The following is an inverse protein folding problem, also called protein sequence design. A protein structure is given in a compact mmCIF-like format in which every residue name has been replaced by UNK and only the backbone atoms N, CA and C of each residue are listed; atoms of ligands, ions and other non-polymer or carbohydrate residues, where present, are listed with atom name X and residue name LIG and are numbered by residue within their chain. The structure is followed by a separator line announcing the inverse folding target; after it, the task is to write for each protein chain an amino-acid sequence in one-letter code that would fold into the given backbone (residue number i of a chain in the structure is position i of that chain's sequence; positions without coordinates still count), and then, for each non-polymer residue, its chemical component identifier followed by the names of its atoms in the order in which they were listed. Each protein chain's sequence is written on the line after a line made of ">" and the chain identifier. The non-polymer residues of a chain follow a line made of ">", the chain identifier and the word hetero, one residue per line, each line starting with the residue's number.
data_IF_127742181824
#
_entry.id   IF_127742181824
#
_cell.length_a   1.000
_cell.length_b   1.000
_cell.length_c   1.000
_cell.angle_alpha   90.00
_cell.angle_beta   90.00
_cell.angle_gamma   90.00
#
_symmetry.space_group_name_H-M   'P 1'
#
loop_
_entity.id
_entity.type
_entity.pdbx_description
1 polymer ?
#
# COMPACT_ATOMS: atom_id res chain seq x y z
N UNK A 1 42.02 26.68 1.21
CA UNK A 1 41.42 26.40 0.27
C UNK A 1 41.28 25.03 -0.15
N UNK A 2 41.78 24.01 0.86
CA UNK A 2 41.00 22.57 1.29
C UNK A 2 40.37 22.54 2.30
N UNK A 3 39.58 23.65 2.92
CA UNK A 3 38.73 23.47 3.73
C UNK A 3 37.06 23.77 2.93
N UNK A 4 37.62 24.88 1.74
CA UNK A 4 36.58 24.45 0.63
C UNK A 4 36.12 23.89 -0.53
N UNK A 5 37.62 22.41 -0.59
CA UNK A 5 37.30 21.42 -1.48
C UNK A 5 36.48 20.34 -0.28
N UNK A 6 36.51 20.58 0.48
CA UNK A 6 35.72 19.14 1.24
C UNK A 6 34.76 19.56 1.10
N UNK A 7 33.89 20.73 1.99
CA UNK A 7 32.85 20.95 1.74
C UNK A 7 32.31 21.03 0.14
N UNK A 8 32.77 21.44 -0.44
CA UNK A 8 32.60 20.98 -2.43
C UNK A 8 31.92 19.49 -2.42
N UNK A 9 33.00 18.65 -1.92
CA UNK A 9 33.16 17.15 -2.17
C UNK A 9 31.74 16.51 -1.60
N UNK A 10 31.71 17.21 -0.23
CA UNK A 10 30.48 16.50 1.06
C UNK A 10 29.10 16.93 0.27
N UNK A 11 29.19 18.17 -0.27
CA UNK A 11 27.98 18.65 -1.15
C UNK A 11 27.13 17.54 -2.20
N UNK A 12 28.57 17.52 -3.52
CA UNK A 12 28.37 16.16 -4.40
C UNK A 12 28.21 14.89 -4.01
N UNK A 13 28.62 14.45 -3.09
CA UNK A 13 28.21 12.96 -2.59
C UNK A 13 26.60 13.25 -1.98
N UNK A 14 26.63 14.24 -0.92
CA UNK A 14 25.01 14.41 -0.88
C UNK A 14 23.77 14.39 -1.54
N UNK A 15 24.23 15.03 -3.15
CA UNK A 15 23.59 15.29 -4.17
C UNK A 15 23.41 14.32 -4.73
N UNK A 16 24.68 13.19 -4.94
CA UNK A 16 24.67 12.05 -5.71
C UNK A 16 23.67 10.91 -4.68
N UNK A 17 23.96 10.79 -3.85
CA UNK A 17 23.07 9.94 -2.41
C UNK A 17 21.42 10.23 -2.78
N UNK A 18 21.21 11.95 -2.86
CA UNK A 18 19.83 12.26 -2.70
C UNK A 18 19.32 11.45 -4.49
N UNK A 19 20.21 12.04 -5.74
CA UNK A 19 19.50 11.57 -6.72
C UNK A 19 19.57 9.84 -7.13
N UNK A 20 20.56 9.03 -6.28
CA UNK A 20 20.44 7.54 -5.90
C UNK A 20 18.66 7.31 -5.59
N UNK A 21 18.86 7.27 -4.32
CA UNK A 21 17.88 7.34 -3.40
C UNK A 21 16.21 7.73 -4.01
N UNK A 22 16.18 8.84 -5.03
CA UNK A 22 14.90 9.15 -5.62
C UNK A 22 14.72 8.16 -6.58
N UNK A 23 15.89 7.76 -7.56
CA UNK A 23 15.87 6.87 -8.62
C UNK A 23 15.29 5.54 -8.25
N UNK A 24 15.81 5.15 -7.09
CA UNK A 24 15.18 3.57 -6.16
C UNK A 24 13.72 3.91 -5.82
N UNK A 25 13.46 4.76 -5.47
CA UNK A 25 11.88 5.35 -5.30
C UNK A 25 11.31 5.04 -6.41
N UNK A 26 12.04 6.04 -7.41
CA UNK A 26 10.55 5.92 -8.62
C UNK A 26 10.70 4.13 -8.97
N UNK A 27 11.93 3.18 -9.12
CA UNK A 27 11.99 2.05 -9.49
C UNK A 27 11.43 1.25 -8.40
N UNK A 28 10.73 1.77 -7.72
CA UNK A 28 10.04 0.45 -6.49
C UNK A 28 8.80 1.05 -6.82
N UNK A 29 8.01 2.42 -7.01
CA UNK A 29 7.14 2.54 -7.54
C UNK A 29 6.49 2.21 -8.92
N UNK A 30 6.98 2.11 -9.51
CA UNK A 30 7.12 1.61 -11.19
C UNK A 30 6.65 0.40 -10.91
N UNK A 31 7.42 -0.54 -9.86
CA UNK A 31 7.12 -1.91 -9.78
C UNK A 31 6.06 -2.67 -9.35
N UNK A 32 5.94 -1.51 -8.30
CA UNK A 32 4.44 -1.79 -7.35
C UNK A 32 3.18 -1.40 -8.57
N UNK A 33 3.70 -0.26 -9.29
CA UNK A 33 2.09 -0.23 -10.16
C UNK A 33 1.74 -1.19 -11.02
N UNK A 34 3.14 -2.20 -12.05
CA UNK A 34 2.87 -2.98 -12.58
C UNK A 34 2.54 -4.44 -12.17
N UNK A 35 3.25 -4.48 -11.06
CA UNK A 35 2.40 -5.76 -10.15
C UNK A 35 1.48 -5.51 -9.78
N UNK A 36 0.36 -4.60 -9.14
CA UNK A 36 -0.59 -3.96 -8.84
C UNK A 36 -1.17 -4.66 -9.75
N UNK A 37 -1.19 -4.10 -11.49
CA UNK A 37 -1.79 -3.89 -12.47
C UNK A 37 -2.41 -5.37 -12.88
N UNK A 38 -1.01 -6.14 -13.40
CA UNK A 38 -1.26 -7.56 -13.13
C UNK A 38 -2.08 -8.36 -12.40
N UNK A 39 -2.24 -8.22 -11.38
CA UNK A 39 -2.91 -8.83 -10.04
C UNK A 39 -4.43 -8.49 -10.15
N UNK A 40 -4.81 -7.25 -10.86
CA UNK A 40 -5.64 -6.56 -10.74
C UNK A 40 -6.89 -7.69 -12.30
N UNK A 41 -5.31 -7.23 -13.24
CA UNK A 41 -6.43 -8.13 -14.57
C UNK A 41 -6.25 -9.47 -14.12
N UNK A 42 -6.19 -9.75 -13.32
CA UNK A 42 -5.95 -11.42 -12.83
C UNK A 42 -7.60 -11.38 -12.01
N UNK A 43 -7.77 -10.70 -10.97
CA UNK A 43 -8.95 -10.57 -10.62
C UNK A 43 -10.11 -10.53 -11.07
N UNK A 44 -11.05 -11.64 -10.56
CA UNK A 44 -12.78 -12.15 -11.03
C UNK A 44 -13.92 -11.25 -10.56
N UNK A 45 -13.42 -9.58 -10.01
CA UNK A 45 -14.08 -9.03 -9.16
C UNK A 45 -14.84 -7.83 -10.02
N UNK A 46 -15.79 -6.99 -9.78
CA UNK A 46 -16.16 -6.07 -10.02
C UNK A 46 -15.71 -4.90 -9.17
N UNK A 47 -14.30 -4.15 -9.45
CA UNK A 47 -14.11 -3.19 -8.06
C UNK A 47 -14.60 -1.96 -8.26
N UNK A 48 -15.90 -1.47 -7.41
CA UNK A 48 -17.17 0.04 -7.51
C UNK A 48 -16.21 1.17 -6.90
N UNK A 49 -16.37 1.97 -7.20
CA UNK A 49 -16.34 3.11 -6.40
C UNK A 49 -17.11 3.83 -5.70
N UNK A 50 -17.31 3.69 -4.53
CA UNK A 50 -17.73 4.33 -3.45
C UNK A 50 -17.61 5.90 -3.01
N UNK A 51 -18.43 7.09 -2.54
CA UNK A 51 -18.07 8.27 -1.89
C UNK A 51 -17.70 8.32 -0.24
N UNK A 52 -18.05 6.87 0.18
CA UNK A 52 -17.84 6.81 1.63
C UNK A 52 -17.89 5.04 1.71
N UNK A 53 -16.95 5.34 2.81
CA UNK A 53 -17.10 3.80 3.61
C UNK A 53 -18.28 2.67 3.39
N UNK A 54 -18.67 1.44 3.14
CA UNK A 54 -19.52 0.48 2.64
C UNK A 54 -19.40 -0.37 3.81
N UNK A 55 -18.22 -0.66 4.38
CA UNK A 55 -17.82 -2.33 5.45
C UNK A 55 -17.73 -1.40 6.76
N UNK A 56 -19.00 -2.20 7.34
CA UNK A 56 -18.25 -1.88 9.04
C UNK A 56 -17.68 -3.26 9.48
N UNK A 57 -17.27 -4.01 8.53
CA UNK A 57 -16.97 -5.51 9.06
C UNK A 57 -16.48 -6.15 7.54
N UNK A 58 -15.64 -7.00 7.85
CA UNK A 58 -15.20 -8.02 6.79
C UNK A 58 -16.44 -8.55 5.92
N UNK A 59 -17.76 -9.03 7.15
CA UNK A 59 -18.84 -9.99 6.60
C UNK A 59 -19.93 -9.34 6.02
N UNK A 60 -19.98 -8.40 6.19
CA UNK A 60 -20.57 -7.37 5.09
C UNK A 60 -19.57 -7.67 3.31
N UNK A 61 -18.56 -6.85 3.30
CA UNK A 61 -17.97 -6.95 2.30
C UNK A 61 -17.50 -8.57 1.73
N UNK A 62 -17.92 -9.46 2.12
CA UNK A 62 -17.75 -10.72 1.85
C UNK A 62 -19.07 -11.51 1.44
N UNK A 63 -20.22 -10.53 1.77
CA UNK A 63 -21.48 -10.75 0.80
C UNK A 63 -21.52 -10.13 -0.15
N UNK A 64 -20.93 -9.19 -0.32
CA UNK A 64 -21.08 -8.12 -1.73
C UNK A 64 -19.46 -9.19 -2.71
N UNK A 65 -18.81 -9.83 -1.93
CA UNK A 65 -17.91 -10.69 -2.94
C UNK A 65 -18.63 -11.66 -3.62
N UNK A 66 -19.22 -12.08 -2.62
CA UNK A 66 -20.33 -13.02 -3.24
C UNK A 66 -20.76 -13.14 -4.49
N UNK A 67 -21.28 -11.46 -4.41
CA UNK A 67 -21.88 -11.14 -5.51
C UNK A 67 -21.51 -10.73 -6.82
N UNK A 68 -19.92 -10.86 -6.67
CA UNK A 68 -19.08 -10.27 -7.65
C UNK A 68 -18.89 -8.54 -7.40
N UNK A 69 -18.96 -8.32 -6.56
CA UNK A 69 -18.82 -6.67 -6.22
C UNK A 69 -17.79 -6.50 -5.13
N UNK A 70 -16.87 -5.34 -5.56
CA UNK A 70 -16.19 -5.12 -4.39
C UNK A 70 -15.95 -3.42 -4.23
N UNK A 71 -16.76 -2.82 -3.28
CA UNK A 71 -16.54 -1.20 -3.01
C UNK A 71 -15.27 -0.79 -2.34
N UNK A 72 -14.80 0.35 -2.69
CA UNK A 72 -13.65 0.69 -2.64
C UNK A 72 -14.00 2.30 -2.32
N UNK A 73 -13.64 2.77 -0.92
CA UNK A 73 -13.76 4.02 -1.08
C UNK A 73 -12.66 4.83 -0.57
N UNK A 74 -12.26 6.19 -1.09
CA UNK A 74 -10.56 7.23 -0.81
C UNK A 74 -10.50 7.23 0.22
N UNK A 75 -11.57 6.83 1.42
CA UNK A 75 -11.11 6.73 2.93
C UNK A 75 -10.08 5.90 3.20
N UNK A 76 -10.36 4.75 2.54
CA UNK A 76 -9.56 3.54 3.42
C UNK A 76 -8.11 3.38 2.97
N UNK A 77 -7.06 4.28 1.64
CA UNK A 77 -6.24 4.45 1.24
C UNK A 77 -5.86 5.33 1.51
N UNK A 78 -4.23 5.23 1.27
CA UNK A 78 -3.42 6.98 1.06
C UNK A 78 -3.52 6.98 0.15
N UNK A 79 -3.60 8.42 -0.12
CA UNK A 79 -3.42 9.44 -1.17
C UNK A 79 -1.87 9.89 -1.10
N UNK A 80 -1.09 9.57 -0.09
CA UNK A 80 0.63 10.26 0.07
C UNK A 80 1.71 9.80 -0.20
N UNK A 81 0.84 8.34 -0.79
CA UNK A 81 2.35 7.38 -1.33
C UNK A 81 2.78 7.82 -2.52
N UNK A 82 2.56 8.85 -2.97
CA UNK A 82 2.86 9.55 -4.59
C UNK A 82 2.24 8.01 -5.62
N UNK A 83 1.34 7.48 -5.35
CA UNK A 83 0.92 6.44 -6.44
C UNK A 83 -0.38 7.39 -7.18
N UNK A 84 -0.73 7.01 -7.77
CA UNK A 84 -1.64 7.82 -9.26
C UNK A 84 -2.64 6.95 -8.18
N UNK A 85 -3.60 8.18 -7.97
CA UNK A 85 -5.09 7.71 -7.38
C UNK A 85 -5.91 5.95 -7.98
N UNK A 86 -5.64 5.52 -9.32
CA UNK A 86 -5.92 4.45 -9.64
C UNK A 86 -5.12 3.19 -8.71
N UNK A 87 -3.93 3.35 -8.55
CA UNK A 87 -3.36 2.26 -8.27
C UNK A 87 -3.59 2.34 -6.86
N UNK A 88 -4.12 3.44 -6.02
CA UNK A 88 -4.61 3.37 -4.73
C UNK A 88 -5.98 2.37 -4.40
N UNK A 89 -6.97 2.45 -5.63
CA UNK A 89 -8.00 2.02 -5.60
C UNK A 89 -7.74 0.33 -5.98
N UNK A 90 -6.94 0.24 -6.41
CA UNK A 90 -6.65 -1.02 -6.98
C UNK A 90 -5.71 -1.57 -5.97
N UNK A 91 -5.14 -1.22 -5.64
CA UNK A 91 -4.26 -1.87 -4.16
C UNK A 91 -5.02 -2.08 -3.54
N UNK A 92 -6.14 -1.27 -2.81
CA UNK A 92 -7.40 -1.23 -1.76
C UNK A 92 -8.43 -2.32 -2.01
N UNK A 93 -8.44 -2.51 -3.23
CA UNK A 93 -9.63 -3.36 -3.81
C UNK A 93 -8.29 -4.83 -3.62
N UNK A 94 -7.71 -4.72 -3.87
CA UNK A 94 -6.34 -6.37 -3.87
C UNK A 94 -6.58 -6.88 -2.34
N UNK A 95 -6.22 -5.62 -1.52
CA UNK A 95 -6.27 -5.84 -0.08
C UNK A 95 -7.88 -6.57 0.38
N UNK A 96 -8.55 -6.22 0.44
CA UNK A 96 -10.13 -6.37 0.54
C UNK A 96 -10.54 -7.81 0.23
N UNK A 97 -9.85 -7.70 -1.27
CA UNK A 97 -10.37 -9.35 -1.46
C UNK A 97 -9.20 -10.12 -1.04
N UNK A 98 -7.83 -9.73 -0.55
CA UNK A 98 -7.18 -11.14 0.25
C UNK A 98 -7.53 -11.29 1.41
N UNK A 99 -8.29 -10.41 2.40
CA UNK A 99 -9.29 -10.92 3.23
C UNK A 99 -10.17 -11.67 3.00
N UNK A 100 -11.14 -11.69 1.73
CA UNK A 100 -12.07 -12.35 1.26
C UNK A 100 -11.37 -14.05 1.06
N UNK A 101 -9.76 -13.94 0.49
CA UNK A 101 -9.21 -15.21 0.01
C UNK A 101 -8.66 -15.74 1.74
N UNK A 102 -8.62 -15.37 2.10
CA UNK A 102 -7.41 -15.81 3.19
C UNK A 102 -8.78 -16.13 4.84
N UNK A 103 -10.24 -15.44 4.26
CA UNK A 103 -11.11 -15.57 5.24
C UNK A 103 -11.00 -14.85 6.93
N UNK A 104 -10.53 -13.47 6.59
CA UNK A 104 -9.70 -12.74 7.87
C UNK A 104 -10.37 -11.71 8.07
N UNK A 105 -11.11 -11.13 9.04
CA UNK A 105 -11.52 -9.82 9.42
C UNK A 105 -10.59 -8.96 9.71
N UNK A 106 -10.77 -7.26 9.68
CA UNK A 106 -10.29 -6.20 10.17
C UNK A 106 -9.53 -6.53 11.27
N UNK A 107 -9.09 -7.44 12.07
CA UNK A 107 -8.40 -7.50 13.38
C UNK A 107 -7.13 -7.77 13.21
N UNK A 108 -6.42 -6.88 14.06
CA UNK A 108 -4.50 -6.99 13.55
C UNK A 108 -4.66 -8.63 12.97
N UNK A 109 -5.06 -9.07 13.49
CA UNK A 109 -4.89 -10.91 13.48
C UNK A 109 -5.00 -11.22 12.01
N UNK A 110 -6.08 -10.67 11.58
CA UNK A 110 -6.79 -10.76 10.49
C UNK A 110 -5.95 -9.71 8.86
N UNK A 111 -5.65 -8.75 9.36
CA UNK A 111 -4.34 -7.54 8.75
C UNK A 111 -3.34 -8.84 8.43
N UNK A 112 -2.77 -9.17 9.52
CA UNK A 112 -1.35 -9.59 9.20
C UNK A 112 -1.10 -11.49 8.50
N UNK A 113 -2.65 -11.97 8.61
CA UNK A 113 -2.38 -13.31 7.70
C UNK A 113 -3.31 -12.46 5.88
N UNK A 114 -3.70 -11.70 5.66
CA UNK A 114 -4.28 -10.93 4.62
C UNK A 114 -2.50 -10.17 4.33
N UNK A 115 -1.52 -9.88 4.81
CA UNK A 115 0.23 -9.35 4.52
C UNK A 115 0.84 -10.77 3.69
N UNK A 116 0.09 -11.46 4.98
CA UNK A 116 1.15 -12.77 4.60
C UNK A 116 0.85 -13.90 3.45
N UNK A 117 -0.45 -13.36 2.73
CA UNK A 117 -1.01 -13.84 1.67
C UNK A 117 -0.30 -13.23 0.44
N UNK A 118 -0.53 -11.73 0.34
CA UNK A 118 -0.31 -10.80 -0.24
C UNK A 118 1.51 -10.50 -0.87
N UNK A 119 1.77 -10.70 0.48
CA UNK A 119 3.75 -10.64 0.49
C UNK A 119 3.97 -12.14 -0.15
N UNK A 120 3.47 -12.85 -0.31
CA UNK A 120 4.30 -14.25 -0.80
C UNK A 120 4.28 -14.03 -2.64
N UNK A 121 3.18 -13.15 -3.09
CA UNK A 121 3.14 -12.25 -4.74
C UNK A 121 3.70 -11.00 -4.72
N UNK A 122 4.41 -10.44 -3.70
CA UNK A 122 5.49 -9.63 -3.98
C UNK A 122 6.37 -9.81 -4.83
N UNK A 123 6.93 -8.39 -5.44
CA UNK A 123 7.81 -9.28 -6.66
C UNK A 123 9.11 -8.69 -5.55
N UNK A 124 9.31 -8.17 -4.71
CA UNK A 124 10.29 -7.38 -4.33
C UNK A 124 9.86 -7.38 -2.65
N UNK A 125 11.33 -7.22 -2.16
CA UNK A 125 11.46 -7.07 -0.64
C UNK A 125 10.52 -5.76 -0.16
N UNK A 126 10.81 -4.53 -1.32
CA UNK A 126 10.24 -3.15 -1.04
C UNK A 126 9.08 -2.90 -1.14
N UNK A 127 8.55 -3.38 -2.19
CA UNK A 127 7.00 -4.17 -2.11
C UNK A 127 6.38 -4.44 -0.95
N UNK A 128 6.96 -5.58 -0.62
CA UNK A 128 6.30 -6.29 1.03
C UNK A 128 6.36 -4.81 1.87
N UNK A 129 7.82 -4.53 2.16
CA UNK A 129 7.28 -3.52 2.78
C UNK A 129 6.38 -1.86 3.29
N UNK A 130 6.42 -1.87 1.81
CA UNK A 130 5.05 -1.02 1.50
C UNK A 130 3.74 -1.60 1.82
N UNK A 131 3.15 -2.82 1.63
CA UNK A 131 2.09 -3.58 1.62
C UNK A 131 2.26 -3.91 3.35
N UNK A 132 3.47 -4.01 3.66
CA UNK A 132 3.17 -4.03 5.29
C UNK A 132 2.69 -3.01 6.14
N UNK A 133 3.53 -1.54 5.71
CA UNK A 133 3.44 -0.48 6.55
C UNK A 133 1.36 0.08 6.24
N UNK A 134 0.62 -0.61 4.83
CA UNK A 134 -0.39 0.01 4.25
C UNK A 134 -1.62 -0.98 5.06
N UNK A 135 -1.36 -1.90 4.84
CA UNK A 135 -1.95 -3.47 5.41
C UNK A 135 -2.08 -4.01 6.57
N UNK A 136 -0.78 -3.83 7.66
CA UNK A 136 -0.60 -3.91 8.79
C UNK A 136 -0.10 -2.64 9.75
N UNK A 137 0.49 -2.13 9.42
CA UNK A 137 0.80 -0.65 10.46
C UNK A 137 -0.48 0.20 10.69
N UNK A 138 -0.74 0.84 9.28
CA UNK A 138 -1.86 1.70 9.51
C UNK A 138 -2.77 1.15 10.19
N UNK A 139 -3.43 0.00 9.67
CA UNK A 139 -4.75 -0.70 10.81
C UNK A 139 -4.28 -0.91 11.73
N UNK A 140 -3.48 -0.96 12.45
CA UNK A 140 -2.75 -1.17 13.63
C UNK A 140 -2.69 -0.30 14.39
N UNK A 141 -2.58 1.40 13.70
CA UNK A 141 -2.52 2.12 14.48
C UNK A 141 -4.10 2.90 14.25
N UNK A 142 -4.24 2.42 13.77
CA UNK A 142 -6.21 2.96 13.38
C UNK A 142 -7.11 2.00 14.58
N UNK A 143 -6.88 1.16 15.00
CA UNK A 143 -7.37 0.13 16.10
C UNK A 143 -6.81 0.88 17.30
N UNK A 144 -5.57 1.31 17.64
CA UNK A 144 -4.70 1.74 18.45
C UNK A 144 -5.62 3.65 19.16
N UNK A 145 -5.40 3.99 18.07
CA UNK A 145 -5.84 5.45 18.08
C UNK A 145 -7.19 6.29 18.01
N UNK A 146 -7.95 5.17 17.44
CA UNK A 146 -9.11 5.31 17.16
C UNK A 146 -9.54 6.08 15.42
N UNK A 147 -8.58 6.20 14.69
CA UNK A 147 -8.46 7.14 13.45
C UNK A 147 -6.91 6.45 12.90
N UNK A 148 -7.32 7.04 11.55
CA UNK A 148 -5.75 6.79 10.35
C UNK A 148 -5.15 7.42 11.14
N UNK A 149 -3.43 6.78 11.39
CA UNK A 149 -2.68 8.04 11.17
C UNK A 149 -2.56 8.68 9.96
N UNK A 150 -1.65 9.96 10.09
CA UNK A 150 -0.96 10.66 9.22
C UNK A 150 0.48 9.17 8.19
N UNK A 151 -0.34 9.18 7.33
CA UNK A 151 0.89 8.27 6.59
C UNK A 151 2.23 8.88 5.98
N UNK A 152 3.45 8.42 6.56
CA UNK A 152 4.67 8.52 6.27
C UNK A 152 4.84 7.48 5.77
N UNK A 153 5.58 7.88 4.36
CA UNK A 153 6.29 6.67 3.84
C UNK A 153 7.76 6.82 4.36
N UNK A 154 7.75 5.74 5.14
CA UNK A 154 9.51 5.42 5.73
C UNK A 154 10.18 4.34 4.88
N UNK A 155 10.37 4.69 4.45
CA UNK A 155 11.74 4.05 3.49
C UNK A 155 12.94 4.55 3.94
N UNK A 156 14.10 4.01 4.29
CA UNK A 156 15.10 4.51 4.32
C UNK A 156 15.92 4.12 2.96
#
# INVERSE_FOLDING_TARGET
>A
MEESLSRFSDRITHVDVHLSDLQTQFATLAELCDWLWGEFQSTPLNLEFSWYERYNNAAEMFTDIKQSHLWVSPDNYDTTMGLNPIYNFIFQGMHDNDHYLTQSDFSLKGEIATYNATAKRAPSLDIQKIIYSESVLRPAAHIFLGHAPIAKIVFP
#
